data_IF_537164531557
#
_entry.id   IF_537164531557
#
_cell.length_a   1.000
_cell.length_b   1.000
_cell.length_c   1.000
_cell.angle_alpha   90.00
_cell.angle_beta   90.00
_cell.angle_gamma   90.00
#
_symmetry.space_group_name_H-M   'P 1'
#
loop_
_entity.id
_entity.type
_entity.pdbx_description
1 polymer ?
#
# COMPACT_ATOMS: atom_id res chain seq x y z
N UNK A 1 8.72 -22.13 21.50
CA UNK A 1 8.48 -21.09 21.11
C UNK A 1 7.10 -21.51 19.57
N UNK A 2 5.73 -21.38 20.49
CA UNK A 2 5.21 -21.67 19.61
C UNK A 2 4.18 -20.09 19.45
N UNK A 3 4.24 -19.71 20.40
CA UNK A 3 3.96 -18.12 20.28
C UNK A 3 4.51 -16.59 19.31
N UNK A 4 5.37 -17.13 19.36
CA UNK A 4 6.10 -16.20 18.60
C UNK A 4 6.07 -16.37 17.05
N UNK A 5 6.01 -17.75 16.73
CA UNK A 5 5.00 -18.21 15.11
C UNK A 5 4.12 -17.51 14.80
N UNK A 6 3.24 -18.00 15.80
CA UNK A 6 1.89 -17.70 15.63
C UNK A 6 1.55 -16.30 15.87
N UNK A 7 2.46 -15.49 16.52
CA UNK A 7 1.89 -13.55 16.19
C UNK A 7 2.81 -13.02 14.93
N UNK A 8 3.95 -13.72 14.19
CA UNK A 8 4.38 -13.63 13.03
C UNK A 8 3.65 -13.98 12.13
N UNK A 9 2.38 -15.08 11.91
CA UNK A 9 1.95 -15.47 11.06
C UNK A 9 0.93 -14.64 11.16
N UNK A 10 0.03 -13.98 11.76
CA UNK A 10 -0.93 -13.37 12.46
C UNK A 10 -1.10 -11.93 11.84
N UNK A 11 0.71 -11.15 11.88
CA UNK A 11 1.06 -10.19 11.35
C UNK A 11 1.23 -9.97 9.60
N UNK A 12 1.19 -11.36 9.63
CA UNK A 12 1.95 -11.50 8.18
C UNK A 12 0.71 -11.67 7.20
N UNK A 13 -0.78 -12.13 7.98
CA UNK A 13 -1.62 -12.52 7.08
C UNK A 13 -2.32 -11.10 6.69
N UNK A 14 -2.45 -10.34 8.13
CA UNK A 14 -3.01 -8.97 8.38
C UNK A 14 -2.46 -8.10 7.19
N UNK A 15 -1.07 -8.40 7.15
CA UNK A 15 -0.60 -7.23 6.02
C UNK A 15 -0.43 -7.91 4.93
N UNK A 16 -0.79 -9.04 4.34
CA UNK A 16 -0.93 -9.31 2.99
C UNK A 16 -2.33 -8.91 2.07
N UNK A 17 -3.57 -8.54 3.28
CA UNK A 17 -5.07 -8.35 2.39
C UNK A 17 -4.62 -6.86 2.71
N UNK A 18 -3.92 -6.02 2.92
CA UNK A 18 -3.62 -4.54 2.90
C UNK A 18 -3.15 -4.04 1.53
N UNK A 19 -2.67 -4.09 0.82
CA UNK A 19 -2.15 -4.30 -0.31
C UNK A 19 -3.25 -4.18 -1.68
N UNK A 20 -3.94 -3.27 -2.35
CA UNK A 20 -4.28 -3.20 -3.63
C UNK A 20 -3.36 -3.44 -4.77
N UNK A 21 -3.80 -4.36 -5.74
CA UNK A 21 -2.99 -3.89 -7.07
C UNK A 21 -2.83 -2.56 -7.72
N UNK A 22 -1.96 -2.11 -8.37
CA UNK A 22 -2.08 -0.64 -9.14
C UNK A 22 -3.18 -0.43 -10.02
N UNK A 23 -3.75 -1.67 -10.34
CA UNK A 23 -4.64 -1.51 -11.26
C UNK A 23 -6.41 -1.53 -11.07
N UNK A 24 -6.11 -1.70 -9.43
CA UNK A 24 -7.33 -1.49 -9.03
C UNK A 24 -7.39 -0.06 -8.23
N UNK A 25 -8.50 0.63 -8.45
CA UNK A 25 -8.83 2.56 -8.33
C UNK A 25 -8.99 2.12 -6.80
N UNK A 26 -8.70 3.18 -6.04
CA UNK A 26 -8.73 3.47 -4.60
C UNK A 26 -10.28 3.88 -4.59
N UNK A 27 -11.46 3.11 -3.81
CA UNK A 27 -12.72 3.78 -4.03
C UNK A 27 -13.25 4.44 -3.21
N UNK A 28 -12.28 5.29 -2.44
CA UNK A 28 -12.56 6.91 -1.36
C UNK A 28 -11.32 7.71 -1.63
N UNK A 29 -11.53 9.04 -1.58
CA UNK A 29 -10.36 10.03 -1.32
C UNK A 29 -10.10 9.86 -0.13
N UNK A 30 -8.68 8.89 0.18
CA UNK A 30 -8.37 9.16 1.16
C UNK A 30 -6.84 9.43 0.76
N UNK A 31 -5.78 8.87 2.16
CA UNK A 31 -4.57 9.02 1.71
C UNK A 31 -4.14 7.60 1.79
N UNK A 32 -3.26 7.52 0.70
CA UNK A 32 -2.72 6.29 0.11
C UNK A 32 -1.27 5.90 0.56
N UNK A 33 -0.66 5.32 0.60
CA UNK A 33 0.58 4.47 0.87
C UNK A 33 1.21 3.97 -0.67
N UNK A 34 1.71 4.17 -1.71
CA UNK A 34 2.05 3.76 -3.08
C UNK A 34 3.18 3.17 -3.15
N UNK A 35 3.99 2.05 -3.35
CA UNK A 35 4.76 1.73 -3.64
C UNK A 35 4.85 1.63 -5.36
N UNK A 36 5.80 1.67 -5.78
CA UNK A 36 6.35 1.97 -7.05
C UNK A 36 8.02 1.42 -7.41
N UNK A 37 7.87 0.54 -8.55
CA UNK A 37 8.95 -0.08 -8.73
C UNK A 37 9.25 -0.27 -10.27
N UNK A 38 10.65 0.65 -10.97
CA UNK A 38 10.84 0.94 -12.05
C UNK A 38 12.45 0.48 -11.85
N UNK A 39 12.49 0.19 -13.58
CA UNK A 39 14.06 -0.24 -13.83
C UNK A 39 14.34 0.43 -14.71
N UNK A 40 15.60 1.72 -14.24
CA UNK A 40 15.91 2.56 -14.94
C UNK A 40 17.64 1.37 -15.43
N UNK A 41 18.07 0.66 -16.39
CA UNK A 41 18.65 0.05 -16.08
C UNK A 41 19.06 -0.80 -15.04
N UNK A 42 20.25 -0.81 -14.49
CA UNK A 42 20.21 -1.01 -12.99
C UNK A 42 21.18 0.02 -12.49
N UNK A 43 20.39 0.56 -11.02
CA UNK A 43 19.47 -0.40 -9.86
C UNK A 43 18.06 -0.14 -10.89
N UNK A 44 17.41 -1.47 -9.84
CA UNK A 44 16.17 -1.20 -9.70
C UNK A 44 15.79 -0.71 -8.41
N UNK A 45 14.41 0.40 -8.86
CA UNK A 45 14.55 1.64 -7.45
C UNK A 45 12.70 1.08 -7.57
N UNK A 46 12.87 0.74 -5.64
CA UNK A 46 11.70 0.56 -5.08
C UNK A 46 11.61 1.75 -4.01
N UNK A 47 10.11 2.05 -4.52
CA UNK A 47 9.89 3.55 -4.10
C UNK A 47 8.85 3.48 -3.04
N UNK A 48 8.31 4.03 -2.11
CA UNK A 48 7.29 4.31 -1.14
C UNK A 48 7.12 5.70 -1.39
N UNK A 49 5.56 5.92 -1.61
CA UNK A 49 5.23 7.26 -1.79
C UNK A 49 4.26 7.92 -1.01
N UNK A 50 3.98 8.79 -0.52
CA UNK A 50 2.35 9.17 -0.05
C UNK A 50 1.78 10.33 -1.05
N UNK A 51 0.83 9.48 -0.66
CA UNK A 51 -0.78 10.23 -1.84
C UNK A 51 -1.81 10.59 -0.66
N UNK A 52 -1.95 12.38 -0.57
CA UNK A 52 -3.22 12.84 0.41
C UNK A 52 -4.23 12.75 -0.95
N UNK A 53 -5.44 12.66 -0.38
CA UNK A 53 -7.05 12.66 -1.04
C UNK A 53 -6.49 11.67 -2.16
N UNK A 54 -5.53 10.68 -1.98
CA UNK A 54 -6.05 9.74 -3.54
C UNK A 54 -7.26 8.88 -4.23
N UNK A 55 -7.23 9.07 -5.63
CA UNK A 55 -8.63 9.10 -6.08
C UNK A 55 -9.37 10.60 -6.41
N UNK A 56 -8.86 11.80 -6.18
CA UNK A 56 -9.44 13.13 -6.21
C UNK A 56 -8.81 13.55 -8.01
N UNK A 57 -8.25 13.12 -8.65
CA UNK A 57 -7.53 13.00 -9.23
C UNK A 57 -7.83 12.23 -10.73
N UNK A 58 -8.66 12.98 -11.30
CA UNK A 58 -9.58 11.93 -12.75
C UNK A 58 -8.07 11.46 -13.28
N UNK A 59 -9.04 10.14 -13.60
CA UNK A 59 -7.52 8.88 -14.45
C UNK A 59 -6.48 8.26 -13.75
N UNK A 60 -7.06 7.58 -12.68
CA UNK A 60 -5.95 6.95 -12.17
C UNK A 60 -5.24 5.44 -12.84
N UNK A 61 -6.29 4.86 -13.83
CA UNK A 61 -5.80 4.36 -15.08
C UNK A 61 -4.72 4.44 -15.81
N UNK A 62 -4.43 5.88 -16.15
CA UNK A 62 -3.40 6.63 -16.98
C UNK A 62 -2.11 6.85 -15.91
N UNK A 63 -2.47 7.57 -14.74
CA UNK A 63 -1.63 7.87 -13.46
C UNK A 63 -0.61 6.36 -13.16
N UNK A 64 -1.49 4.99 -12.90
CA UNK A 64 -0.67 4.40 -12.35
C UNK A 64 0.56 3.88 -12.99
N UNK A 65 0.18 3.66 -14.57
CA UNK A 65 0.88 3.03 -15.77
C UNK A 65 2.19 3.99 -15.55
N UNK A 66 1.93 6.00 -15.50
CA UNK A 66 3.42 6.24 -15.87
C UNK A 66 3.83 6.52 -14.31
N UNK A 67 3.35 6.02 -13.37
CA UNK A 67 3.54 6.64 -11.95
C UNK A 67 4.81 4.93 -11.79
N UNK A 68 4.52 4.16 -12.74
CA UNK A 68 5.38 2.55 -12.45
C UNK A 68 4.56 1.97 -11.30
N UNK A 69 3.66 2.35 -10.68
CA UNK A 69 2.77 1.66 -9.70
C UNK A 69 2.72 0.22 -9.30
N UNK A 70 3.27 -0.22 -8.44
CA UNK A 70 2.86 -2.26 -8.48
C UNK A 70 1.80 -2.36 -7.62
N UNK A 71 1.89 -1.34 -6.73
CA UNK A 71 0.11 -1.63 -5.66
C UNK A 71 0.30 -0.84 -4.69
N UNK A 72 -0.92 -0.29 -3.92
CA UNK A 72 -1.12 0.96 -2.87
C UNK A 72 -2.12 0.41 -1.65
N UNK A 73 -2.32 0.96 -0.59
CA UNK A 73 -3.05 1.44 0.31
C UNK A 73 -3.38 2.27 0.99
N UNK A 74 -4.35 2.29 1.85
CA UNK A 74 -4.67 2.75 2.72
C UNK A 74 -4.25 3.15 3.91
N UNK A 75 -3.67 4.46 4.23
CA UNK A 75 -2.79 4.72 5.48
C UNK A 75 -3.77 4.55 6.67
N UNK A 76 -5.02 4.78 6.62
CA UNK A 76 -5.93 4.40 7.70
C UNK A 76 -6.09 2.94 8.18
N UNK A 77 -5.81 2.31 7.10
CA UNK A 77 -5.36 0.45 7.57
C UNK A 77 -4.35 0.14 7.88
N UNK A 78 -3.78 0.73 8.01
CA UNK A 78 -1.97 0.14 8.35
C UNK A 78 -2.22 0.73 9.90
N UNK A 79 -2.41 1.23 11.17
CA UNK A 79 -2.74 1.44 12.32
C UNK A 79 -4.08 1.39 12.64
N UNK A 80 -4.43 0.76 13.63
CA UNK A 80 -6.50 1.09 14.22
C UNK A 80 -5.83 2.62 14.61
N UNK A 81 -6.80 3.16 14.60
CA UNK A 81 -7.12 4.47 15.00
C UNK A 81 -7.06 4.63 16.31
N UNK A 82 -7.27 4.24 17.28
CA UNK A 82 -7.14 3.59 18.84
C UNK A 82 -5.90 2.87 18.93
N UNK A 83 -4.75 3.46 19.63
CA UNK A 83 -3.89 2.61 19.97
C UNK A 83 -4.46 1.86 20.82
N UNK A 84 -4.03 -0.42 20.35
CA UNK A 84 -4.22 -1.17 21.03
C UNK A 84 -3.85 -1.03 22.70
N UNK A 85 -5.26 -0.70 23.28
CA UNK A 85 -5.66 -1.00 24.66
C UNK A 85 -5.22 -2.99 24.63
N UNK A 86 -4.34 -3.35 25.31
CA UNK A 86 -4.31 -4.89 25.95
C UNK A 86 -4.29 -5.24 26.89
#
# INVERSE_FOLDING_TARGET
EAIGLGAKWAINESLKDLWYPASEEPKKAKNLILETTYEYGKPIYHLIKYMPNGNNVCAWKEWYKGAHLSRWLYIDDLLPKEGGEQ
#
